data_IF_271619000558
#
_entry.id   IF_271619000558
#
_cell.length_a   1.000
_cell.length_b   1.000
_cell.length_c   1.000
_cell.angle_alpha   90.00
_cell.angle_beta   90.00
_cell.angle_gamma   90.00
#
_symmetry.space_group_name_H-M   'P 1'
#
loop_
_entity.id
_entity.type
_entity.pdbx_description
1 polymer ?
#
# COMPACT_ATOMS: atom_id res chain seq x y z
N UNK A 1 20.90 0.74 18.38
CA UNK A 1 21.26 -0.78 18.12
C UNK A 1 19.73 -1.84 18.41
N UNK A 2 18.74 -1.24 19.82
CA UNK A 2 17.48 -2.32 19.97
C UNK A 2 16.62 -2.31 18.62
N UNK A 3 16.80 -0.79 17.75
CA UNK A 3 15.95 -0.92 16.79
C UNK A 3 15.75 -2.13 15.75
N UNK A 4 16.91 -2.11 15.71
CA UNK A 4 17.31 -3.54 14.16
C UNK A 4 16.37 -4.69 15.23
N UNK A 5 16.65 -5.10 16.58
CA UNK A 5 16.28 -6.33 16.90
C UNK A 5 14.79 -6.77 17.09
N UNK A 6 13.84 -5.44 17.25
CA UNK A 6 12.71 -4.99 17.02
C UNK A 6 11.87 -5.41 16.10
N UNK A 7 12.82 -4.69 15.26
CA UNK A 7 11.84 -5.19 13.63
C UNK A 7 11.79 -6.49 12.88
N UNK A 8 13.13 -7.27 13.41
CA UNK A 8 13.24 -8.57 13.67
C UNK A 8 12.54 -9.38 14.18
N UNK A 9 12.23 -9.26 15.24
CA UNK A 9 11.31 -10.03 16.15
C UNK A 9 10.43 -10.24 15.62
N UNK A 10 9.23 -9.15 15.45
CA UNK A 10 8.08 -9.11 14.25
C UNK A 10 7.94 -9.53 12.87
N UNK A 11 9.17 -9.86 12.50
CA UNK A 11 9.15 -10.20 10.92
C UNK A 11 9.42 -11.67 11.18
N UNK A 12 9.94 -12.42 12.29
CA UNK A 12 10.90 -13.28 12.65
C UNK A 12 9.34 -14.67 13.28
N UNK A 13 8.29 -13.89 13.97
CA UNK A 13 7.35 -14.40 14.63
C UNK A 13 6.23 -15.30 13.91
N UNK A 14 6.21 -14.45 12.67
CA UNK A 14 5.06 -14.67 11.35
C UNK A 14 5.15 -16.17 10.49
N UNK A 15 6.64 -15.86 10.17
CA UNK A 15 6.97 -17.44 9.45
C UNK A 15 7.34 -18.78 9.31
N UNK A 16 7.11 -18.73 11.03
CA UNK A 16 7.98 -20.36 11.46
C UNK A 16 5.91 -21.11 11.94
N UNK A 17 5.08 -21.13 10.88
CA UNK A 17 4.34 -22.77 11.22
C UNK A 17 3.14 -22.34 10.00
N UNK A 18 3.29 -22.57 8.99
CA UNK A 18 2.17 -22.95 8.15
C UNK A 18 1.93 -24.01 7.40
N UNK A 19 1.09 -24.99 8.02
CA UNK A 19 0.72 -26.17 7.10
C UNK A 19 -0.64 -25.40 6.40
N UNK A 20 -0.68 -25.32 5.11
CA UNK A 20 -2.28 -25.32 4.60
C UNK A 20 -3.01 -26.09 4.98
N UNK A 21 -3.95 -25.99 5.01
CA UNK A 21 -5.41 -27.18 5.23
C UNK A 21 -5.89 -26.45 3.62
N UNK A 22 -6.31 -27.73 2.88
CA UNK A 22 -7.66 -27.02 2.17
C UNK A 22 -8.38 -26.64 2.65
N UNK A 23 -8.60 -25.32 2.05
CA UNK A 23 -9.85 -24.09 2.26
C UNK A 23 -10.70 -24.91 1.50
N UNK A 24 -11.88 -25.12 2.27
CA UNK A 24 -13.11 -25.86 2.58
C UNK A 24 -13.61 -24.93 1.22
N UNK A 25 -14.84 -25.28 -0.08
CA UNK A 25 -15.36 -24.44 -0.84
C UNK A 25 -16.28 -23.77 -0.13
N UNK A 26 -15.88 -22.40 -0.41
CA UNK A 26 -16.64 -20.97 -0.18
C UNK A 26 -17.67 -20.57 -1.33
N UNK A 27 -18.95 -21.06 -0.37
CA UNK A 27 -20.33 -20.46 -1.54
C UNK A 27 -20.12 -18.50 -1.71
N UNK A 28 -19.45 -17.98 -1.47
CA UNK A 28 -18.98 -16.71 -1.64
C UNK A 28 -18.27 -16.05 -2.53
N UNK A 29 -17.31 -16.93 -2.58
CA UNK A 29 -16.59 -16.32 -3.36
C UNK A 29 -15.66 -17.97 -4.03
N UNK A 30 -15.01 -17.81 -5.43
CA UNK A 30 -14.66 -18.29 -5.96
C UNK A 30 -13.03 -18.11 -6.11
N UNK A 31 -12.13 -19.21 -5.67
CA UNK A 31 -10.38 -19.13 -5.83
C UNK A 31 -10.01 -19.83 -6.97
N UNK A 32 -8.65 -19.18 -7.47
CA UNK A 32 -7.71 -18.80 -8.47
C UNK A 32 -6.23 -19.37 -7.68
N UNK A 33 -5.90 -19.81 -7.21
CA UNK A 33 -5.29 -20.09 -6.51
C UNK A 33 -3.98 -20.94 -7.32
N UNK A 34 -4.46 -22.03 -7.99
CA UNK A 34 -4.08 -23.14 -9.02
C UNK A 34 -3.93 -22.36 -10.32
N UNK A 35 -3.96 -21.48 -10.32
CA UNK A 35 -3.69 -20.61 -11.56
C UNK A 35 -2.88 -19.76 -11.88
N UNK A 36 -1.85 -19.73 -12.33
CA UNK A 36 -0.85 -18.70 -12.80
C UNK A 36 -1.70 -17.32 -13.64
N UNK A 37 -1.32 -16.36 -12.38
CA UNK A 37 -2.17 -15.05 -13.05
C UNK A 37 -1.36 -14.02 -13.62
N UNK A 38 -0.80 -13.23 -14.73
CA UNK A 38 -0.36 -12.81 -15.92
C UNK A 38 -1.43 -11.47 -15.52
N UNK A 39 -0.69 -10.06 -15.52
CA UNK A 39 -1.36 -9.20 -15.79
C UNK A 39 -0.01 -7.70 -16.45
N UNK A 40 -1.18 -6.76 -16.89
CA UNK A 40 -0.32 -5.57 -17.11
C UNK A 40 -1.17 -4.39 -16.67
N UNK A 41 -0.50 -3.53 -15.88
CA UNK A 41 -0.98 -2.03 -15.33
C UNK A 41 -0.79 -1.44 -15.86
N UNK A 42 -1.44 -0.07 -15.48
CA UNK A 42 -0.96 1.36 -15.13
C UNK A 42 -1.52 1.38 -13.82
N UNK A 43 -0.51 2.65 -13.23
CA UNK A 43 -0.09 2.71 -12.18
C UNK A 43 0.41 3.96 -11.90
N UNK A 44 -0.80 5.07 -11.29
CA UNK A 44 -0.68 6.17 -10.98
C UNK A 44 -0.18 6.27 -9.75
N UNK A 45 1.08 6.76 -8.47
CA UNK A 45 1.17 6.92 -6.78
C UNK A 45 1.95 8.05 -6.52
N UNK A 46 0.85 8.78 -5.76
CA UNK A 46 1.50 10.26 -5.34
C UNK A 46 1.00 9.92 -3.74
N UNK A 47 2.83 10.66 -3.32
CA UNK A 47 3.06 10.50 -1.55
C UNK A 47 3.44 12.15 -1.24
N UNK A 48 2.22 13.05 -0.62
CA UNK A 48 2.34 14.12 -0.59
C UNK A 48 2.88 14.50 0.57
N UNK A 49 3.50 14.98 1.21
CA UNK A 49 3.61 15.68 2.68
C UNK A 49 3.02 16.98 2.89
N UNK A 50 2.54 17.47 3.76
CA UNK A 50 2.14 19.03 4.23
C UNK A 50 2.89 18.92 5.32
N UNK A 51 3.63 20.38 5.46
CA UNK A 51 4.13 20.96 6.16
C UNK A 51 3.35 21.97 6.77
N UNK A 52 3.06 21.98 8.25
CA UNK A 52 2.42 23.17 8.94
C UNK A 52 3.38 24.13 10.06
N UNK A 53 3.48 24.92 9.62
CA UNK A 53 4.23 25.84 10.57
C UNK A 53 3.67 27.04 11.34
N UNK A 54 3.77 27.23 12.54
CA UNK A 54 2.95 28.80 13.15
C UNK A 54 3.75 30.03 12.52
N UNK A 55 3.57 31.34 11.98
CA UNK A 55 3.66 32.31 12.53
C UNK A 55 3.80 33.02 13.33
N UNK A 56 5.01 33.68 13.48
CA UNK A 56 5.23 35.05 13.73
C UNK A 56 3.89 36.12 14.78
N UNK A 57 2.84 35.95 13.65
CA UNK A 57 1.44 36.48 13.71
C UNK A 57 0.46 35.55 14.16
N UNK A 58 0.92 34.15 14.70
CA UNK A 58 -0.12 33.46 15.13
C UNK A 58 -0.65 32.62 13.79
N UNK A 59 -0.68 33.04 12.86
CA UNK A 59 -1.39 32.38 11.73
C UNK A 59 -0.64 31.17 11.08
N UNK A 60 -1.35 30.11 10.76
CA UNK A 60 -0.91 28.57 10.13
C UNK A 60 -0.18 28.64 8.81
N UNK A 61 1.36 28.79 8.76
CA UNK A 61 1.69 28.85 7.28
C UNK A 61 1.88 27.68 6.65
N UNK A 62 1.38 27.02 5.17
CA UNK A 62 1.13 25.67 4.66
C UNK A 62 2.24 25.44 3.81
N UNK A 63 3.32 24.25 3.66
CA UNK A 63 4.16 24.23 2.96
C UNK A 63 3.63 22.65 2.24
N UNK A 64 2.93 22.53 0.90
CA UNK A 64 2.68 21.23 0.49
C UNK A 64 4.37 20.60 -0.23
N UNK A 65 4.77 19.90 0.25
CA UNK A 65 6.13 19.33 -0.05
C UNK A 65 4.97 17.70 -1.39
N UNK A 66 5.59 18.54 -2.60
CA UNK A 66 4.78 17.43 -3.65
C UNK A 66 5.98 16.48 -3.97
N UNK A 67 6.25 15.37 -4.33
CA UNK A 67 6.93 14.33 -4.64
C UNK A 67 6.59 14.69 -6.26
N UNK A 68 7.99 14.42 -6.54
CA UNK A 68 7.76 14.01 -8.22
C UNK A 68 7.13 13.04 -8.47
N UNK A 69 5.55 13.18 -9.29
CA UNK A 69 4.88 11.77 -9.37
C UNK A 69 5.17 11.65 -10.41
N UNK A 70 4.76 10.08 -10.54
CA UNK A 70 5.51 9.20 -11.30
C UNK A 70 3.59 8.49 -11.88
N UNK A 71 4.33 8.18 -13.16
CA UNK A 71 2.86 7.18 -13.93
C UNK A 71 3.91 6.42 -14.20
N UNK A 72 3.18 4.78 -14.05
CA UNK A 72 3.72 3.64 -14.13
C UNK A 72 3.21 2.89 -15.13
N UNK A 73 3.70 2.29 -15.87
CA UNK A 73 3.32 1.13 -16.66
C UNK A 73 3.95 -0.61 -16.36
N UNK A 74 3.58 -1.53 -15.91
CA UNK A 74 4.61 -2.71 -15.62
C UNK A 74 3.86 -4.05 -15.90
N UNK A 75 3.62 -5.24 -15.44
CA UNK A 75 3.62 -6.44 -15.76
C UNK A 75 3.86 -6.88 -14.09
N UNK A 76 2.92 -7.42 -14.15
CA UNK A 76 2.95 -8.52 -13.10
C UNK A 76 2.66 -10.11 -13.18
N UNK A 77 3.09 -11.22 -12.27
CA UNK A 77 2.78 -12.49 -12.35
C UNK A 77 2.86 -13.32 -10.78
N UNK A 78 1.59 -13.60 -10.71
CA UNK A 78 0.89 -14.42 -9.53
C UNK A 78 0.86 -16.07 -9.46
N UNK A 79 1.03 -16.50 -8.38
CA UNK A 79 1.23 -18.36 -8.25
C UNK A 79 1.00 -18.44 -6.94
N UNK A 80 0.34 -19.03 -6.05
CA UNK A 80 0.11 -19.65 -4.97
C UNK A 80 0.43 -18.06 -3.85
N UNK A 81 1.38 -18.44 -2.88
CA UNK A 81 1.57 -17.59 -2.23
C UNK A 81 2.66 -16.01 -3.12
N UNK A 82 2.83 -16.48 -4.04
CA UNK A 82 4.00 -15.79 -4.78
C UNK A 82 3.53 -14.42 -5.24
N UNK A 83 4.15 -13.40 -5.51
CA UNK A 83 3.34 -11.82 -6.23
C UNK A 83 4.59 -11.40 -6.40
N UNK A 84 4.64 -11.24 -7.58
CA UNK A 84 6.12 -10.19 -8.64
C UNK A 84 5.27 -9.50 -9.50
N UNK A 85 5.68 -8.38 -9.67
CA UNK A 85 5.08 -6.81 -10.49
C UNK A 85 6.58 -5.89 -10.59
N UNK A 86 6.80 -5.78 -11.90
CA UNK A 86 8.26 -5.03 -12.22
C UNK A 86 7.08 -3.73 -13.18
N UNK A 87 7.46 -2.57 -12.73
CA UNK A 87 6.97 -1.38 -13.51
C UNK A 87 7.70 -0.54 -13.66
N UNK A 88 7.69 0.66 -14.89
CA UNK A 88 8.87 1.13 -15.21
C UNK A 88 7.94 2.69 -15.26
N UNK A 89 8.20 3.79 -15.53
CA UNK A 89 8.02 4.70 -15.77
C UNK A 89 8.64 5.52 -17.15
N UNK A 90 7.92 5.75 -18.49
CA UNK A 90 8.00 6.08 -19.65
C UNK A 90 8.26 7.27 -19.81
N UNK A 91 8.96 8.23 -20.25
CA UNK A 91 9.40 9.84 -20.71
C UNK A 91 7.96 9.99 -21.39
N UNK A 92 7.16 9.37 -22.26
CA UNK A 92 5.90 9.54 -22.94
C UNK A 92 4.80 10.09 -21.93
N UNK A 93 4.37 9.87 -21.08
CA UNK A 93 3.82 10.11 -19.75
C UNK A 93 4.03 11.58 -19.72
N UNK A 94 3.05 12.83 -20.08
CA UNK A 94 3.59 14.12 -19.74
C UNK A 94 4.25 14.18 -18.34
N UNK A 95 3.35 13.91 -17.05
CA UNK A 95 3.88 13.71 -15.88
C UNK A 95 5.44 12.99 -15.71
N UNK A 96 6.00 12.15 -16.43
CA UNK A 96 7.19 12.12 -16.58
C UNK A 96 8.54 12.53 -17.05
N UNK A 97 7.66 13.73 -18.03
CA UNK A 97 8.76 14.16 -18.91
C UNK A 97 9.91 15.60 -17.93
N UNK A 98 9.41 16.34 -17.26
CA UNK A 98 10.01 16.92 -15.98
C UNK A 98 10.48 16.70 -14.79
N UNK A 99 10.72 15.67 -14.30
CA UNK A 99 11.01 14.73 -13.85
C UNK A 99 12.65 14.45 -13.28
N UNK A 100 13.24 15.33 -13.78
CA UNK A 100 14.86 15.31 -14.05
C UNK A 100 15.52 15.47 -12.68
N UNK A 101 16.17 14.65 -12.22
CA UNK A 101 16.48 14.64 -10.63
C UNK A 101 15.56 13.56 -9.51
N UNK A 102 14.74 13.37 -10.27
CA UNK A 102 14.09 12.52 -8.64
C UNK A 102 14.32 11.29 -9.23
N UNK A 103 13.73 10.75 -7.72
CA UNK A 103 13.88 8.89 -8.12
C UNK A 103 13.08 8.41 -7.44
N UNK A 104 11.47 7.21 -7.55
CA UNK A 104 11.01 6.45 -6.86
C UNK A 104 11.34 4.91 -6.64
N UNK A 105 11.24 4.58 -5.60
CA UNK A 105 11.57 3.03 -5.68
C UNK A 105 10.20 3.00 -4.40
N UNK A 106 8.95 1.48 -5.02
CA UNK A 106 8.76 1.22 -4.28
C UNK A 106 8.31 -0.15 -3.85
N UNK A 107 8.61 -0.97 -2.87
CA UNK A 107 8.24 -2.42 -2.39
C UNK A 107 7.17 -2.65 -1.61
N UNK A 108 6.38 -3.24 -1.98
CA UNK A 108 4.96 -3.62 -1.25
C UNK A 108 4.92 -5.32 -1.11
N UNK A 109 4.79 -6.01 0.18
CA UNK A 109 4.03 -7.17 -0.44
C UNK A 109 2.99 -7.52 0.53
N UNK A 110 1.96 -8.30 0.23
CA UNK A 110 1.01 -8.91 1.04
C UNK A 110 0.57 -10.07 1.28
N UNK A 111 0.46 -10.48 2.50
CA UNK A 111 0.60 -11.74 2.98
C UNK A 111 -0.84 -11.94 3.40
N UNK A 112 -2.02 -12.94 2.96
CA UNK A 112 -3.31 -12.69 3.65
C UNK A 112 -3.38 -14.67 4.03
N UNK A 113 -3.23 -14.93 4.61
CA UNK A 113 -3.53 -16.06 5.87
C UNK A 113 -4.50 -16.19 6.71
N UNK A 114 -5.62 -17.11 6.02
CA UNK A 114 -7.33 -17.01 6.70
C UNK A 114 -7.58 -15.68 6.48
N UNK A 115 -8.21 -15.27 8.12
CA UNK A 115 -8.26 -14.12 8.23
C UNK A 115 -7.61 -12.61 8.51
N UNK A 116 -5.99 -12.81 8.32
CA UNK A 116 -4.92 -12.42 8.93
C UNK A 116 -4.76 -12.01 7.97
N UNK A 117 -4.42 -10.48 7.46
CA UNK A 117 -3.94 -9.85 6.54
C UNK A 117 -2.43 -8.89 7.22
N UNK A 118 -0.76 -9.23 6.73
CA UNK A 118 0.08 -8.43 6.89
C UNK A 118 0.17 -8.15 5.82
N UNK A 119 0.32 -6.40 5.84
CA UNK A 119 1.39 -5.65 4.35
C UNK A 119 2.09 -4.83 5.10
N UNK A 120 3.55 -4.72 3.93
CA UNK A 120 4.65 -4.57 4.46
C UNK A 120 5.22 -3.73 3.51
N UNK A 121 5.34 -2.42 3.66
CA UNK A 121 5.49 -1.92 2.47
C UNK A 121 7.14 -0.64 2.83
N UNK A 122 7.88 -0.52 1.18
CA UNK A 122 9.30 0.49 1.74
C UNK A 122 8.95 1.28 0.36
N UNK A 123 9.24 2.86 0.45
CA UNK A 123 9.06 3.46 -0.50
C UNK A 123 10.35 4.58 -0.31
N UNK A 124 11.18 4.72 -1.46
CA UNK A 124 12.28 5.90 -0.99
C UNK A 124 12.45 6.32 -2.44
N UNK A 125 12.26 8.20 -2.21
CA UNK A 125 11.58 9.07 -3.24
C UNK A 125 12.83 10.01 -2.89
N UNK A 126 12.81 10.24 -3.87
CA UNK A 126 14.13 11.57 -4.00
C UNK A 126 13.20 12.89 -5.04
N UNK A 127 13.90 13.91 -4.95
CA UNK A 127 13.41 15.13 -5.92
C UNK A 127 12.04 15.31 -5.71
N UNK A 128 12.07 16.93 -4.37
CA UNK A 128 10.53 17.26 -4.36
C UNK A 128 10.75 18.61 -4.62
N UNK A 129 9.62 19.18 -4.71
CA UNK A 129 9.00 20.94 -5.20
C UNK A 129 8.26 21.03 -3.95
N UNK A 130 8.50 22.36 -3.55
CA UNK A 130 7.95 23.15 -2.20
C UNK A 130 6.68 24.10 -3.28
N UNK A 131 5.36 24.24 -2.81
CA UNK A 131 4.68 25.30 -3.21
C UNK A 131 4.06 26.33 -2.02
N UNK A 132 4.26 27.17 -1.90
CA UNK A 132 3.88 28.54 -1.37
C UNK A 132 3.09 29.40 -1.77
N UNK A 133 1.87 29.35 -2.61
CA UNK A 133 0.98 30.10 -3.49
C UNK A 133 1.05 29.77 -4.73
N UNK A 134 1.51 31.11 -4.89
CA UNK A 134 2.28 30.14 -6.59
C UNK A 134 3.75 30.41 -7.15
N UNK A 135 4.57 29.99 -5.64
CA UNK A 135 5.90 30.45 -6.05
C UNK A 135 6.02 28.46 -5.54
N UNK A 136 6.93 27.84 -6.66
CA UNK A 136 7.02 26.59 -6.92
C UNK A 136 8.88 27.09 -6.54
N UNK A 137 9.36 26.30 -5.84
CA UNK A 137 10.88 25.69 -5.27
C UNK A 137 11.08 24.73 -5.19
N UNK A 138 12.43 24.19 -6.75
CA UNK A 138 12.82 22.35 -6.59
C UNK A 138 13.60 22.03 -5.33
N UNK A 139 13.01 20.93 -4.85
CA UNK A 139 14.24 20.36 -3.80
C UNK A 139 14.54 18.98 -4.26
N UNK A 140 15.62 19.10 -5.42
CA UNK A 140 16.08 17.87 -5.74
C UNK A 140 16.51 16.94 -5.59
N UNK A 141 17.38 17.25 -4.28
CA UNK A 141 18.13 16.25 -3.05
C UNK A 141 17.39 15.99 -2.34
N UNK A 142 16.23 16.30 -1.56
CA UNK A 142 15.21 15.76 -0.84
C UNK A 142 14.89 14.60 -1.14
N UNK A 143 15.47 14.19 0.21
CA UNK A 143 15.16 12.20 0.40
C UNK A 143 14.19 11.97 1.23
N UNK A 144 13.24 11.07 0.89
CA UNK A 144 12.02 10.39 2.27
C UNK A 144 12.66 9.26 1.97
N UNK A 145 13.02 8.57 3.06
CA UNK A 145 12.15 7.07 3.00
C UNK A 145 11.42 6.36 3.77
N UNK A 146 10.38 5.46 3.59
CA UNK A 146 9.34 4.84 4.74
C UNK A 146 9.17 3.70 4.62
N UNK A 147 9.24 3.35 5.89
CA UNK A 147 9.12 1.75 5.89
C UNK A 147 8.41 1.14 6.99
N UNK A 148 7.36 0.74 6.89
CA UNK A 148 6.43 0.04 7.73
C UNK A 148 5.41 -1.07 7.04
N UNK A 149 4.13 -1.28 8.44
CA UNK A 149 3.34 -2.15 7.69
C UNK A 149 2.05 -1.86 8.31
N UNK A 150 1.07 -2.79 7.99
CA UNK A 150 -0.17 -3.05 8.47
C UNK A 150 -0.37 -4.18 8.90
N UNK A 151 -0.95 -4.15 10.51
CA UNK A 151 -1.56 -5.81 10.47
C UNK A 151 -3.47 -5.42 10.10
N UNK A 152 -3.77 -6.39 9.52
CA UNK A 152 -5.41 -6.11 9.90
C UNK A 152 -6.17 -7.44 10.18
N UNK A 153 -7.34 -7.72 10.20
CA UNK A 153 -8.46 -8.98 10.44
C UNK A 153 -9.52 -8.54 10.20
N UNK A 154 -9.65 -9.62 9.29
CA UNK A 154 -10.72 -10.07 8.56
C UNK A 154 -12.26 -10.94 8.98
N UNK A 155 -12.95 -10.13 9.92
CA UNK A 155 -13.93 -10.61 10.99
C UNK A 155 -15.11 -11.39 10.01
N UNK A 156 -15.98 -11.48 8.71
CA UNK A 156 -16.46 -11.58 7.94
C UNK A 156 -15.76 -13.07 7.07
N UNK A 157 -15.92 -14.07 7.71
CA UNK A 157 -15.20 -15.46 6.29
C UNK A 157 -16.10 -15.06 4.88
N UNK A 158 -17.09 -14.63 4.79
CA UNK A 158 -17.77 -14.89 3.30
C UNK A 158 -17.50 -13.46 2.85
N UNK A 159 -16.40 -12.96 3.66
CA UNK A 159 -15.71 -11.23 2.66
C UNK A 159 -14.61 -12.03 1.96
N UNK A 160 -14.44 -11.78 0.85
CA UNK A 160 -12.96 -12.01 0.16
C UNK A 160 -11.95 -10.44 -0.02
N UNK A 161 -11.32 -9.91 1.06
CA UNK A 161 -10.07 -8.98 0.36
C UNK A 161 -9.27 -9.37 -0.57
N UNK A 162 -8.93 -10.64 -1.21
CA UNK A 162 -8.62 -10.94 -2.00
C UNK A 162 -9.11 -10.53 -3.54
N UNK A 163 -10.42 -10.78 -3.64
CA UNK A 163 -10.84 -10.12 -4.65
C UNK A 163 -10.55 -8.41 -4.67
N UNK A 164 -10.52 -7.98 -3.56
CA UNK A 164 -10.12 -6.28 -3.88
C UNK A 164 -8.12 -6.13 -4.18
N UNK A 165 -7.49 -7.24 -3.25
CA UNK A 165 -6.19 -7.03 -3.34
C UNK A 165 -5.20 -7.56 -4.60
N UNK A 166 -5.82 -8.60 -4.86
CA UNK A 166 -4.56 -9.65 -5.92
C UNK A 166 -5.40 -10.56 -6.73
N UNK A 167 -6.57 -10.02 -6.75
CA UNK A 167 -7.75 -11.27 -7.98
C UNK A 167 -7.46 -13.17 -7.97
N UNK A 168 -6.89 -13.22 -6.98
CA UNK A 168 -6.63 -14.43 -6.44
C UNK A 168 -8.05 -15.05 -6.51
N UNK A 169 -8.94 -14.51 -5.50
CA UNK A 169 -10.28 -14.80 -5.89
C UNK A 169 -11.07 -13.73 -6.04
N UNK A 170 -12.33 -14.06 -6.31
CA UNK A 170 -13.29 -13.38 -7.02
C UNK A 170 -14.81 -13.52 -6.42
N UNK A 171 -14.93 -11.98 -5.51
CA UNK A 171 -16.34 -12.54 -4.97
C UNK A 171 -18.03 -12.89 -5.63
N UNK A 172 -18.28 -13.57 -5.76
CA UNK A 172 -19.94 -14.27 -6.19
C UNK A 172 -20.89 -13.71 -5.72
N UNK A 173 -21.08 -13.21 -4.46
CA UNK A 173 -22.14 -12.95 -3.50
C UNK A 173 -21.74 -11.75 -3.07
N UNK A 174 -22.80 -10.91 -2.82
CA UNK A 174 -22.21 -9.28 -1.95
C UNK A 174 -21.99 -9.74 -0.52
N UNK A 175 -21.18 -9.01 -0.07
CA UNK A 175 -20.23 -9.43 1.40
C UNK A 175 -19.62 -8.25 1.53
N UNK A 176 -19.68 -7.98 3.06
CA UNK A 176 -18.99 -6.75 3.42
C UNK A 176 -18.15 -7.26 4.64
N UNK A 177 -16.91 -6.97 5.63
CA UNK A 177 -16.70 -6.99 6.55
C UNK A 177 -15.86 -5.66 7.29
N UNK A 178 -16.33 -5.89 8.38
CA UNK A 178 -15.49 -4.99 9.50
C UNK A 178 -14.16 -5.73 9.48
N UNK A 179 -12.80 -4.64 9.36
CA UNK A 179 -11.22 -5.02 9.82
C UNK A 179 -10.37 -4.19 10.04
N UNK A 180 -10.45 -4.29 11.49
CA UNK A 180 -9.95 -3.51 12.20
C UNK A 180 -8.05 -3.77 11.59
N UNK A 181 -7.34 -2.72 11.31
CA UNK A 181 -6.50 -2.69 11.29
C UNK A 181 -5.19 -1.44 12.52
N UNK A 182 -3.70 -2.19 12.32
CA UNK A 182 -2.87 -1.55 13.15
C UNK A 182 -2.27 -0.96 12.17
N UNK A 183 -1.46 -0.19 12.28
CA UNK A 183 -0.49 0.41 11.41
C UNK A 183 0.69 0.89 12.15
N UNK A 184 1.89 0.74 11.64
CA UNK A 184 2.99 0.95 12.39
C UNK A 184 4.45 1.17 10.69
N UNK A 185 4.29 3.19 10.78
CA UNK A 185 5.47 3.27 10.31
C UNK A 185 6.38 4.30 10.74
N UNK A 186 7.59 4.64 10.27
CA UNK A 186 9.19 5.12 10.30
C UNK A 186 9.27 5.87 8.88
N UNK A 187 9.17 6.74 9.18
CA UNK A 187 9.59 8.11 7.76
C UNK A 187 10.73 8.36 8.19
N UNK A 188 11.84 8.89 7.65
CA UNK A 188 12.98 9.52 7.28
C UNK A 188 12.44 10.53 6.55
N UNK A 189 13.15 11.74 6.60
CA UNK A 189 13.18 13.13 5.90
C UNK A 189 14.42 13.74 5.41
N UNK A 190 15.01 13.65 4.71
CA UNK A 190 16.52 14.31 4.69
C UNK A 190 16.90 15.20 3.86
N UNK A 191 16.88 16.10 3.97
CA UNK A 191 17.17 17.57 2.85
C UNK A 191 18.46 17.48 2.54
N UNK A 192 19.53 16.97 2.30
CA UNK A 192 20.48 16.79 2.03
C UNK A 192 21.08 18.06 0.96
N UNK A 193 21.08 18.75 1.93
CA UNK A 193 21.57 20.80 1.20
C UNK A 193 22.88 20.58 2.27
N UNK A 194 23.39 19.68 2.72
CA UNK A 194 24.76 20.23 3.48
C UNK A 194 24.59 20.87 4.84
N UNK A 195 23.12 21.86 5.11
CA UNK A 195 23.01 21.91 6.63
C UNK A 195 22.94 21.20 7.65
N UNK A 196 23.36 21.70 9.11
CA UNK A 196 23.54 21.45 10.20
C UNK A 196 22.14 20.14 10.57
N UNK A 197 21.84 19.30 11.00
CA UNK A 197 20.85 18.34 11.09
C UNK A 197 20.17 18.35 10.07
N UNK A 198 20.22 17.79 8.86
CA UNK A 198 19.45 17.61 7.77
C UNK A 198 18.06 16.71 7.77
N UNK A 199 18.46 15.61 8.61
CA UNK A 199 17.15 14.91 8.82
C UNK A 199 16.50 14.80 9.85
N UNK A 200 15.11 14.41 9.78
CA UNK A 200 13.89 14.40 10.61
C UNK A 200 13.46 13.08 10.73
N UNK A 201 13.22 12.27 11.86
CA UNK A 201 12.84 11.07 12.04
C UNK A 201 11.35 10.90 12.42
N UNK A 202 10.40 10.36 12.21
CA UNK A 202 9.17 10.33 12.21
C UNK A 202 8.42 8.77 12.59
N UNK A 203 7.91 8.74 13.47
CA UNK A 203 7.27 7.60 13.47
C UNK A 203 6.11 7.57 13.56
N UNK A 204 5.00 6.68 13.56
CA UNK A 204 3.49 7.00 13.10
C UNK A 204 3.04 5.56 13.44
N UNK A 205 1.80 5.32 14.44
CA UNK A 205 1.26 4.39 15.05
C UNK A 205 -0.38 4.56 15.16
N UNK A 206 -0.87 3.93 14.61
CA UNK A 206 -2.41 3.91 14.08
C UNK A 206 -3.20 2.96 14.51
N UNK A 207 -4.22 3.05 15.01
CA UNK A 207 -5.24 1.81 14.89
C UNK A 207 -6.93 2.61 14.49
N UNK A 208 -7.51 1.53 13.46
CA UNK A 208 -7.95 2.14 12.53
C UNK A 208 -8.82 0.97 11.95
N UNK A 209 -10.12 1.17 13.24
CA UNK A 209 -11.37 0.33 11.95
C UNK A 209 -11.66 0.92 10.90
N UNK A 210 -12.38 -0.12 10.11
CA UNK A 210 -12.68 -0.26 8.51
C UNK A 210 -13.51 -1.06 8.18
N UNK A 211 -14.29 -0.80 7.30
CA UNK A 211 -15.24 -1.41 6.52
C UNK A 211 -15.37 -1.62 4.63
N UNK A 212 -15.14 -2.49 5.11
CA UNK A 212 -15.21 -2.55 3.36
C UNK A 212 -16.28 -3.70 2.71
N UNK A 213 -16.90 -3.64 1.61
CA UNK A 213 -17.79 -3.89 1.35
C UNK A 213 -17.59 -4.90 -0.87
N UNK A 214 -18.15 -5.94 -0.83
CA UNK A 214 -18.20 -6.27 -2.28
C UNK A 214 -19.63 -6.32 -2.54
N UNK A 215 -19.84 -5.33 -3.48
CA UNK A 215 -21.15 -5.60 -4.61
C UNK A 215 -21.15 -5.97 -5.57
N UNK A 216 -21.47 -7.03 -6.20
CA UNK A 216 -21.78 -8.24 -6.74
C UNK A 216 -22.55 -7.66 -7.77
N UNK A 217 -22.64 -6.87 -8.56
CA UNK A 217 -23.77 -6.54 -9.46
C UNK A 217 -24.48 -7.51 -10.55
N UNK A 218 -23.48 -8.18 -10.99
CA UNK A 218 -23.56 -9.66 -11.89
C UNK A 218 -22.53 -10.74 -11.80
N UNK A 219 -22.29 -12.18 -12.38
CA UNK A 219 -21.39 -13.09 -12.29
C UNK A 219 -20.31 -12.34 -12.74
N UNK A 220 -20.34 -11.14 -13.18
CA UNK A 220 -18.85 -11.12 -14.12
C UNK A 220 -18.38 -9.60 -13.55
N UNK A 221 -19.21 -8.45 -12.91
CA UNK A 221 -18.67 -7.15 -12.50
C UNK A 221 -19.49 -7.30 -10.95
N UNK A 222 -18.37 -6.50 -10.83
CA UNK A 222 -18.42 -6.05 -8.64
C UNK A 222 -17.46 -4.66 -8.90
N UNK A 223 -18.34 -4.04 -7.84
CA UNK A 223 -18.46 -2.76 -7.16
C UNK A 223 -17.35 -3.11 -6.03
N UNK A 224 -16.64 -2.30 -5.74
CA UNK A 224 -15.47 -2.85 -4.37
C UNK A 224 -15.66 -1.58 -3.52
N UNK A 225 -16.48 -1.13 -2.19
CA UNK A 225 -15.61 0.08 -1.47
C UNK A 225 -15.30 -0.31 0.03
N UNK A 226 -14.05 0.82 0.07
CA UNK A 226 -13.57 0.33 1.48
C UNK A 226 -13.79 1.90 2.52
N UNK A 227 -13.77 1.82 3.39
CA UNK A 227 -13.55 2.95 4.35
C UNK A 227 -12.72 2.93 5.75
N UNK A 228 -11.96 3.62 6.00
CA UNK A 228 -11.36 3.61 7.54
C UNK A 228 -11.30 4.62 7.83
N UNK A 229 -11.56 4.85 9.10
CA UNK A 229 -10.69 6.34 10.42
C UNK A 229 -10.65 5.81 11.36
N UNK A 230 -8.96 6.04 11.79
CA UNK A 230 -8.79 5.60 13.10
C UNK A 230 -7.83 7.14 13.09
N UNK A 231 -7.03 7.09 14.62
CA UNK A 231 -5.85 7.69 15.23
C UNK A 231 -4.93 6.50 15.91
N UNK A 232 -4.39 7.27 16.75
CA UNK A 232 -2.84 7.05 17.57
C UNK A 232 -1.99 8.15 17.74
N UNK A 233 -0.87 7.67 17.80
CA UNK A 233 0.51 8.46 18.23
C UNK A 233 1.61 8.70 17.13
N UNK A 234 1.89 9.81 17.22
CA UNK A 234 3.54 10.64 16.26
C UNK A 234 4.05 11.08 16.73
N UNK A 235 5.66 10.40 16.66
CA UNK A 235 6.55 10.84 17.58
C UNK A 235 7.69 11.54 16.26
N UNK A 236 7.66 12.89 16.04
CA UNK A 236 8.68 13.37 15.61
C UNK A 236 10.05 13.97 15.86
N UNK A 237 10.85 13.72 16.29
CA UNK A 237 12.39 14.21 16.59
C UNK A 237 11.67 13.66 18.02
N UNK A 238 11.18 13.20 18.43
CA UNK A 238 11.24 12.97 19.88
C UNK A 238 9.81 14.58 20.96
N UNK A 239 9.17 14.53 19.45
CA UNK A 239 7.63 15.82 20.24
C UNK A 239 6.73 14.68 19.55
N UNK A 240 5.82 14.33 20.61
CA UNK A 240 5.09 13.40 20.76
C UNK A 240 3.28 13.76 20.48
N UNK A 241 2.96 13.47 19.25
CA UNK A 241 1.14 14.10 19.25
C UNK A 241 0.27 13.37 18.90
N UNK A 242 -0.63 13.72 19.04
CA UNK A 242 -2.01 12.55 18.21
C UNK A 242 -1.87 12.58 16.77
N UNK A 243 -2.48 11.83 16.49
CA UNK A 243 -2.78 11.94 14.88
C UNK A 243 -3.84 11.02 14.39
N UNK A 244 -4.92 11.40 13.40
CA UNK A 244 -5.76 11.04 12.99
C UNK A 244 -5.35 10.52 11.39
N UNK A 245 -5.67 8.93 11.28
CA UNK A 245 -5.89 8.42 9.86
C UNK A 245 -6.86 8.39 9.39
N UNK A 246 -7.30 8.50 7.92
CA UNK A 246 -8.40 7.92 7.41
C UNK A 246 -7.39 7.60 5.77
N UNK A 247 -8.51 6.05 5.41
CA UNK A 247 -8.51 5.28 4.23
C UNK A 247 -9.92 4.80 3.71
N UNK A 248 -9.28 5.19 2.20
CA UNK A 248 -10.14 4.98 1.33
C UNK A 248 -9.75 3.71 0.02
N UNK A 249 -10.38 2.66 -0.37
CA UNK A 249 -10.50 2.06 -1.27
C UNK A 249 -11.79 2.14 -2.43
N UNK A 250 -11.79 2.21 -3.73
CA UNK A 250 -12.79 2.08 -4.69
C UNK A 250 -12.37 1.23 -5.52
N UNK A 251 -13.24 0.00 -6.29
CA UNK A 251 -12.56 -0.70 -7.26
C UNK A 251 -13.81 -1.31 -7.93
N UNK A 252 -13.69 -1.21 -9.33
CA UNK A 252 -14.46 -1.57 -10.41
C UNK A 252 -13.83 -2.82 -11.32
N UNK A 253 -14.87 -4.22 -10.67
CA UNK A 253 -13.72 -4.85 -11.36
C UNK A 253 -14.75 -5.94 -12.42
N UNK A 254 -14.31 -6.36 -13.82
CA UNK A 254 -14.68 -7.59 -14.48
C UNK A 254 -14.25 -8.81 -14.06
N UNK A 255 -14.87 -9.78 -14.15
CA UNK A 255 -14.23 -11.06 -13.76
C UNK A 255 -14.71 -12.43 -14.41
N UNK A 256 -13.68 -13.19 -15.33
CA UNK A 256 -14.45 -14.41 -15.93
C UNK A 256 -13.37 -15.07 -15.16
N UNK A 257 -13.34 -16.82 -15.75
CA UNK A 257 -12.31 -17.53 -14.92
C UNK A 257 -10.83 -18.12 -15.50
N UNK A 258 -11.08 -17.14 -16.90
CA UNK A 258 -9.21 -16.89 -17.45
C UNK A 258 -8.95 -15.29 -17.52
N UNK A 259 -9.81 -14.60 -18.06
CA UNK A 259 -9.76 -12.98 -18.06
C UNK A 259 -10.73 -12.25 -16.86
N UNK A 260 -9.49 -11.05 -16.62
CA UNK A 260 -9.82 -9.73 -15.72
C UNK A 260 -9.67 -8.91 -15.95
N UNK A 261 -10.46 -7.61 -15.65
CA UNK A 261 -9.51 -6.38 -15.83
C UNK A 261 -10.43 -5.61 -14.33
N UNK A 262 -9.63 -4.69 -14.21
CA UNK A 262 -10.15 -3.79 -13.02
C UNK A 262 -9.45 -2.20 -12.79
N UNK A 263 -10.32 -1.20 -12.49
CA UNK A 263 -10.10 -0.06 -11.85
C UNK A 263 -10.08 0.14 -10.24
N UNK A 264 -8.98 0.49 -9.76
CA UNK A 264 -8.66 0.60 -8.05
C UNK A 264 -8.48 2.12 -7.87
N UNK A 265 -8.76 2.17 -6.90
CA UNK A 265 -8.16 3.67 -6.51
C UNK A 265 -8.03 3.39 -4.86
N UNK A 266 -6.94 3.41 -4.48
CA UNK A 266 -6.73 3.55 -3.05
C UNK A 266 -6.26 4.70 -2.25
N UNK A 267 -6.59 5.47 -1.09
CA UNK A 267 -6.27 6.55 -0.43
C UNK A 267 -5.85 6.11 0.98
N UNK A 268 -4.58 6.60 1.69
CA UNK A 268 -4.32 6.74 3.00
C UNK A 268 -4.32 7.72 3.64
N UNK A 269 -4.28 8.72 4.14
CA UNK A 269 -3.55 10.09 5.01
C UNK A 269 -3.82 10.03 6.33
N UNK A 270 -2.78 10.42 6.65
CA UNK A 270 -2.25 10.98 8.30
C UNK A 270 -2.13 12.64 8.43
N UNK A 271 -3.13 12.73 9.11
CA UNK A 271 -3.01 14.35 10.09
C UNK A 271 -2.48 14.41 11.62
N UNK A 272 -1.46 14.81 11.66
CA UNK A 272 -1.38 15.26 13.21
C UNK A 272 -2.19 16.18 13.96
N UNK A 273 -2.03 16.12 15.13
CA UNK A 273 -3.00 16.96 15.69
C UNK A 273 -2.73 18.48 15.46
N UNK A 274 -3.16 19.65 15.91
CA UNK A 274 -2.78 20.61 15.71
C UNK A 274 -1.67 21.62 17.13
N UNK A 275 -1.31 20.72 17.92
CA UNK A 275 -0.74 21.34 19.17
C UNK A 275 1.44 21.38 18.80
N UNK A 276 1.07 20.70 17.62
CA UNK A 276 2.86 20.39 17.47
C UNK A 276 3.17 21.37 16.89
N UNK A 277 4.31 21.67 16.62
CA UNK A 277 5.29 22.96 16.61
C UNK A 277 5.33 22.92 14.92
N UNK A 278 5.51 21.86 14.58
CA UNK A 278 5.69 21.58 13.31
C UNK A 278 4.41 20.29 12.52
N UNK A 279 3.67 20.38 11.93
CA UNK A 279 2.77 19.32 11.03
C UNK A 279 3.58 18.49 9.61
N UNK A 280 3.76 17.46 10.09
CA UNK A 280 3.82 16.26 8.51
C UNK A 280 2.54 15.51 8.32
N UNK A 281 1.82 16.30 7.64
CA UNK A 281 1.02 15.25 7.50
C UNK A 281 1.19 14.56 6.12
N UNK A 282 1.00 13.16 5.56
CA UNK A 282 1.17 12.24 4.42
C UNK A 282 0.12 12.10 4.06
N UNK A 283 -0.06 11.76 2.37
CA UNK A 283 -1.21 11.35 2.00
C UNK A 283 -0.69 10.81 0.64
N UNK A 284 -1.09 9.53 0.90
CA UNK A 284 -0.74 8.15 -0.47
C UNK A 284 -2.02 8.32 -1.21
N UNK A 285 -1.97 8.55 -2.52
CA UNK A 285 -2.84 8.47 -2.93
C UNK A 285 -2.48 7.31 -4.30
N UNK A 286 -3.08 5.95 -4.76
CA UNK A 286 -2.90 5.69 -6.03
C UNK A 286 -4.22 5.25 -6.77
N UNK A 287 -3.35 5.11 -8.49
CA UNK A 287 -4.56 4.60 -8.75
C UNK A 287 -4.08 3.54 -9.95
N UNK A 288 -5.07 2.29 -9.52
CA UNK A 288 -4.53 0.66 -10.43
C UNK A 288 -5.00 0.52 -11.51
N UNK A 289 -4.91 0.33 -12.73
CA UNK A 289 -5.65 -0.25 -13.35
C UNK A 289 -4.86 -0.77 -14.57
N UNK A 290 -5.56 -2.31 -14.47
CA UNK A 290 -4.98 -3.51 -14.94
C UNK A 290 -6.20 -4.37 -15.76
N UNK A 291 -5.07 -4.87 -16.68
CA UNK A 291 -5.54 -6.19 -17.55
C UNK A 291 -5.06 -7.92 -16.89
N UNK A 292 -5.32 -8.83 -16.89
CA UNK A 292 -4.85 -9.75 -16.61
C UNK A 292 -5.94 -11.02 -17.50
N UNK A 293 -4.88 -12.14 -17.18
CA UNK A 293 -4.90 -13.78 -18.10
C UNK A 293 -4.66 -14.56 -16.41
N UNK A 294 -5.43 -15.51 -16.72
CA UNK A 294 -5.10 -16.45 -15.50
C UNK A 294 -5.09 -18.20 -16.42
N UNK A 295 -4.07 -18.68 -16.27
CA UNK A 295 -3.94 -19.75 -17.24
C UNK A 295 -3.33 -21.12 -16.11
N UNK A 296 -3.52 -22.25 -16.93
CA UNK A 296 -2.60 -23.30 -15.81
C UNK A 296 -1.09 -23.37 -15.73
N UNK A 297 -0.40 -23.62 -14.37
CA UNK A 297 0.64 -23.58 -14.55
C UNK A 297 1.46 -24.57 -15.18
N UNK A 298 2.56 -24.32 -16.17
CA UNK A 298 3.54 -25.06 -17.06
C UNK A 298 3.90 -26.36 -15.56
N UNK A 299 4.08 -27.74 -16.32
CA UNK A 299 4.55 -28.57 -15.46
C UNK A 299 5.24 -28.47 -14.62
N UNK A 300 6.81 -28.51 -15.21
CA UNK A 300 7.74 -27.52 -14.29
C UNK A 300 7.66 -26.45 -13.17
N UNK A 301 6.68 -26.11 -13.03
CA UNK A 301 6.56 -24.74 -12.02
C UNK A 301 5.76 -25.61 -11.09
N UNK A 302 5.18 -26.35 -11.56
CA UNK A 302 3.95 -27.13 -10.68
C UNK A 302 4.66 -28.19 -9.66
N UNK A 303 5.89 -29.03 -10.41
CA UNK A 303 6.72 -29.79 -9.56
C UNK A 303 7.77 -28.90 -8.58
N UNK A 304 7.71 -27.89 -9.28
CA UNK A 304 8.55 -27.36 -8.36
C UNK A 304 8.39 -26.90 -7.36
N UNK A 305 6.75 -26.14 -7.17
CA UNK A 305 6.12 -25.63 -6.18
C UNK A 305 5.84 -27.07 -5.05
N UNK A 306 5.52 -28.10 -5.66
CA UNK A 306 4.77 -28.95 -5.25
C UNK A 306 6.31 -29.77 -3.84
N UNK A 307 7.46 -29.31 -4.82
CA UNK A 307 8.47 -30.39 -3.90
C UNK A 307 8.95 -28.91 -2.65
N UNK A 308 8.69 -27.84 -3.04
CA UNK A 308 9.06 -26.94 -1.99
C UNK A 308 7.71 -26.97 -0.88
N UNK A 309 6.08 -27.68 -1.24
CA UNK A 309 5.36 -27.77 -0.53
C UNK A 309 5.49 -28.99 0.55
N UNK A 310 6.13 -29.73 -0.16
CA UNK A 310 6.36 -31.32 0.64
C UNK A 310 7.60 -31.04 1.47
N UNK A 311 8.57 -29.74 1.59
CA UNK A 311 9.04 -29.63 2.42
C UNK A 311 8.98 -29.13 3.26
N UNK A 312 7.96 -27.97 3.42
CA UNK A 312 8.07 -26.65 4.20
C UNK A 312 6.28 -26.94 4.44
N UNK A 313 5.14 -27.27 3.77
CA UNK A 313 4.06 -27.42 4.23
C UNK A 313 3.51 -25.75 3.53
N UNK A 314 3.79 -25.65 2.93
CA UNK A 314 3.92 -24.23 1.85
C UNK A 314 3.31 -24.08 0.86
#
# INVERSE_FOLDING_TARGET
MVIKTFCLTLIGGILGCFAQEKTASNPYFKTYDDKVIASLYYLDVSNNFQIVSPNSDGTKKIYDLIPNRREQIGASVSFKIADFSFGFSPQFFDVNKDNDGSKLFNFSTRFIHKKWMQTLSFINQTGFYVSEGATTVPLPDLRTTKIGGVTSYILNPNFSFKTIANQKEWQTKSSGSFIPSFSFFYTNLDLNDGSPNPESDLFEMTLSPSYYYNFVINNRVLLSAGLGIGGGISDMDGDVSGIYNSSGSLKLGYNTDSFFSFININYIAFAQDSDTRVQLNDNVSSLNIAVGYRFDPPKKVKEAFETIHQKTGL
#
